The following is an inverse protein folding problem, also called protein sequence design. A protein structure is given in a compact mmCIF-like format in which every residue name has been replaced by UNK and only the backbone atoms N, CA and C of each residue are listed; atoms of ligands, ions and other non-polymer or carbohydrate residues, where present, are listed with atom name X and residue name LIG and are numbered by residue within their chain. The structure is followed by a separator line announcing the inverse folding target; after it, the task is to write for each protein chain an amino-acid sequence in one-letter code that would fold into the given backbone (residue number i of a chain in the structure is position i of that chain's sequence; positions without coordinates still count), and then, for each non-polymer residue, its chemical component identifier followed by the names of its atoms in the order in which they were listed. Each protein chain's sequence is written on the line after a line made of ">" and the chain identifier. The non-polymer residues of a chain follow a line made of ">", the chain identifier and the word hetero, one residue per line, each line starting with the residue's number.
data_IF_523682389583
#
_entry.id   IF_523682389583
#
_cell.length_a   1.000
_cell.length_b   1.000
_cell.length_c   1.000
_cell.angle_alpha   90.00
_cell.angle_beta   90.00
_cell.angle_gamma   90.00
#
_symmetry.space_group_name_H-M   'P 1'
#
loop_
_entity.id
_entity.type
_entity.pdbx_description
1 polymer ?
#
# COMPACT_ATOMS: atom_id res chain seq x y z
N UNK A 1 -3.73 28.92 17.31
CA UNK A 1 -3.57 28.15 15.83
C UNK A 1 -5.18 28.14 15.23
N UNK A 2 -5.68 29.08 14.08
CA UNK A 2 -7.10 29.49 13.99
C UNK A 2 -7.55 29.34 12.04
N UNK A 3 -6.40 28.44 11.83
CA UNK A 3 -6.54 27.63 10.12
C UNK A 3 -6.57 26.35 9.72
N UNK A 4 -7.41 25.65 9.53
CA UNK A 4 -7.20 24.38 9.46
C UNK A 4 -6.41 24.29 8.17
N UNK A 5 -5.56 22.84 8.30
CA UNK A 5 -4.80 22.44 7.17
C UNK A 5 -5.32 21.70 6.10
N UNK A 6 -5.34 22.34 4.67
CA UNK A 6 -6.02 21.38 3.47
C UNK A 6 -5.27 20.49 3.13
N UNK A 7 -5.50 19.10 2.85
CA UNK A 7 -4.88 18.35 1.66
C UNK A 7 -5.01 19.10 0.58
N UNK A 8 -3.64 18.71 -0.48
CA UNK A 8 -3.53 18.97 -1.68
C UNK A 8 -4.81 18.79 -2.42
N UNK A 9 -5.20 17.81 -2.22
CA UNK A 9 -6.88 17.85 -3.58
C UNK A 9 -7.90 17.39 -2.35
N UNK A 10 -8.79 18.25 -2.96
CA UNK A 10 -9.86 18.34 -1.99
C UNK A 10 -10.74 16.44 -2.17
N UNK A 11 -10.28 15.31 -2.98
CA UNK A 11 -10.48 14.08 -3.40
C UNK A 11 -9.48 13.74 -2.40
N UNK A 12 -10.03 12.64 -1.24
CA UNK A 12 -8.15 11.71 -0.93
C UNK A 12 -8.12 10.39 -1.92
N UNK A 13 -6.69 10.36 -1.92
CA UNK A 13 -5.91 9.69 -2.99
C UNK A 13 -6.73 8.28 -2.77
N UNK A 14 -7.01 7.82 -1.84
CA UNK A 14 -7.07 6.17 -1.70
C UNK A 14 -8.51 6.24 -0.55
N UNK A 15 -10.04 5.74 -0.95
CA UNK A 15 -10.36 5.85 -0.19
C UNK A 15 -11.22 3.78 -0.13
N UNK A 16 -11.88 3.56 0.80
CA UNK A 16 -12.81 2.16 0.93
C UNK A 16 -13.51 2.23 1.77
N UNK A 17 -14.57 1.68 1.82
CA UNK A 17 -15.62 1.56 2.88
C UNK A 17 -15.16 0.18 3.58
N UNK A 18 -15.61 0.27 4.87
CA UNK A 18 -15.48 -0.62 6.36
C UNK A 18 -13.88 -1.11 6.27
N UNK A 19 -13.26 -0.38 5.59
CA UNK A 19 -11.54 -0.59 6.46
C UNK A 19 -11.01 0.64 6.75
N UNK A 20 -10.35 0.41 8.11
CA UNK A 20 -9.67 1.14 8.46
C UNK A 20 -7.80 1.04 8.49
N UNK A 21 -7.19 2.14 7.75
CA UNK A 21 -5.78 1.93 7.35
C UNK A 21 -5.25 2.35 8.64
N UNK A 22 -4.26 1.88 9.39
CA UNK A 22 -3.79 2.02 10.71
C UNK A 22 -1.98 1.98 10.11
N UNK A 23 -0.92 2.20 9.38
CA UNK A 23 0.26 2.51 8.57
C UNK A 23 0.37 2.56 7.79
N UNK A 24 1.19 3.54 6.81
CA UNK A 24 1.03 3.48 5.61
C UNK A 24 2.65 3.44 4.75
N UNK A 25 3.67 3.25 3.60
CA UNK A 25 4.49 3.67 3.33
C UNK A 25 4.15 3.32 1.80
N UNK A 26 5.01 4.53 1.31
CA UNK A 26 5.04 5.27 0.10
C UNK A 26 6.34 5.07 -0.80
N UNK A 27 6.43 4.16 -1.80
CA UNK A 27 7.09 4.05 -3.05
C UNK A 27 6.69 5.10 -4.13
N UNK A 28 8.47 5.24 -4.99
CA UNK A 28 8.16 6.06 -6.17
C UNK A 28 9.25 5.33 -6.72
N UNK A 29 8.04 4.33 -7.97
CA UNK A 29 8.61 3.17 -9.03
C UNK A 29 8.42 3.79 -10.27
N UNK A 30 9.59 3.33 -11.22
CA UNK A 30 9.47 4.10 -12.37
C UNK A 30 8.43 2.58 -13.36
N UNK A 31 7.04 3.21 -13.43
CA UNK A 31 6.68 2.57 -14.38
C UNK A 31 7.29 2.33 -16.24
N UNK A 32 6.25 2.40 -17.27
CA UNK A 32 6.59 2.24 -18.21
C UNK A 32 7.19 3.45 -18.86
N UNK A 33 6.49 4.46 -18.84
CA UNK A 33 6.90 5.52 -19.64
C UNK A 33 7.01 6.72 -18.44
N UNK A 34 6.66 6.76 -17.08
CA UNK A 34 6.25 7.74 -16.32
C UNK A 34 6.73 7.26 -14.51
N UNK A 35 7.03 7.92 -14.04
CA UNK A 35 7.29 7.63 -12.41
C UNK A 35 5.66 7.78 -11.72
N UNK A 36 5.33 6.55 -11.25
CA UNK A 36 3.69 6.72 -10.01
C UNK A 36 4.14 6.11 -8.68
N UNK A 37 3.24 6.59 -8.36
CA UNK A 37 3.77 6.62 -6.22
C UNK A 37 2.72 5.19 -5.98
N UNK A 38 3.03 4.13 -5.35
CA UNK A 38 2.45 3.33 -5.11
C UNK A 38 2.87 3.28 -3.39
N UNK A 39 1.35 3.26 -3.00
CA UNK A 39 0.94 3.37 -1.63
C UNK A 39 0.89 2.13 -1.27
N UNK A 40 1.19 1.37 -0.14
CA UNK A 40 0.87 0.64 0.89
C UNK A 40 0.44 0.94 2.37
N UNK A 41 -0.96 0.07 2.08
CA UNK A 41 -2.06 0.15 3.37
C UNK A 41 -1.90 -1.14 4.20
N UNK A 42 -1.26 -0.77 5.70
CA UNK A 42 -2.03 -1.81 6.06
C UNK A 42 -3.78 -1.47 6.72
N UNK A 43 -4.19 -2.74 6.82
CA UNK A 43 -5.72 -2.45 7.16
C UNK A 43 -5.58 -3.01 8.80
N UNK A 44 -6.70 -2.95 9.60
CA UNK A 44 -7.44 -3.12 10.92
C UNK A 44 -7.27 -4.97 10.66
N UNK A 45 -7.48 -5.16 9.77
CA UNK A 45 -7.35 -7.09 9.69
C UNK A 45 -6.48 -7.72 9.79
N UNK A 46 -5.37 -6.55 9.27
CA UNK A 46 -3.93 -7.53 9.17
C UNK A 46 -3.04 -8.04 7.76
N UNK A 47 -4.15 -7.46 6.79
CA UNK A 47 -3.77 -7.22 5.30
C UNK A 47 -2.60 -6.42 5.07
N UNK A 48 -2.20 -6.02 3.62
CA UNK A 48 -1.67 -5.28 2.86
C UNK A 48 -1.95 -4.64 1.75
N UNK A 49 -2.81 -3.34 1.81
CA UNK A 49 -3.25 -3.23 0.05
C UNK A 49 -2.19 -2.13 -0.16
N UNK A 50 -2.16 -2.83 -1.86
CA UNK A 50 -1.30 -2.04 -2.79
C UNK A 50 -1.96 -1.32 -3.64
N UNK A 51 -2.18 0.09 -3.44
CA UNK A 51 -2.54 0.79 -4.75
C UNK A 51 -1.82 1.97 -5.03
N UNK A 52 -2.02 1.74 -5.99
CA UNK A 52 -1.12 3.01 -7.09
C UNK A 52 -2.00 4.31 -7.06
N UNK A 53 -1.12 5.64 -6.58
CA UNK A 53 -1.78 6.64 -6.33
C UNK A 53 -2.40 7.27 -7.69
N UNK A 54 -3.41 8.25 -7.73
CA UNK A 54 -3.87 9.43 -8.92
C UNK A 54 -2.55 9.73 -9.69
N UNK A 55 -2.79 9.91 -10.90
CA UNK A 55 -1.60 10.53 -11.64
C UNK A 55 -2.16 11.86 -11.89
N UNK A 56 -3.60 12.47 -11.66
CA UNK A 56 -4.07 13.68 -11.82
C UNK A 56 -5.11 13.66 -11.20
N UNK A 57 -5.36 15.16 -10.19
CA UNK A 57 -6.59 15.17 -9.64
C UNK A 57 -8.22 14.89 -9.58
N UNK A 58 -8.17 14.70 -11.16
CA UNK A 58 -9.29 13.92 -11.69
C UNK A 58 -8.92 12.40 -11.73
N UNK A 59 -7.76 11.80 -11.85
CA UNK A 59 -7.86 10.89 -11.94
C UNK A 59 -8.22 9.64 -10.76
N UNK A 60 -8.38 8.45 -10.88
CA UNK A 60 -8.74 7.41 -9.40
C UNK A 60 -7.51 6.66 -9.30
N UNK A 61 -7.61 6.14 -8.20
CA UNK A 61 -6.52 5.61 -7.75
C UNK A 61 -6.74 4.31 -7.85
N UNK A 62 -5.69 2.93 -7.94
CA UNK A 62 -6.32 1.79 -8.44
C UNK A 62 -5.49 0.84 -7.22
N UNK A 63 -6.28 0.11 -6.88
CA UNK A 63 -6.29 -1.04 -5.76
C UNK A 63 -5.79 -1.94 -6.89
N UNK A 64 -4.11 -2.72 -7.01
CA UNK A 64 -3.50 -3.28 -7.48
C UNK A 64 -3.36 -4.61 -6.27
N UNK A 65 -3.61 -4.51 -5.68
CA UNK A 65 -3.09 -5.60 -4.64
C UNK A 65 -3.50 -6.27 -3.25
N UNK A 66 -4.02 -7.01 -2.56
CA UNK A 66 -4.65 -6.92 -1.22
C UNK A 66 -3.95 -8.23 -0.81
N UNK A 67 -2.67 -8.30 0.06
CA UNK A 67 -2.03 -9.01 0.68
C UNK A 67 -2.35 -9.42 1.99
N UNK A 68 -2.26 -10.66 2.00
CA UNK A 68 -3.11 -11.48 3.26
C UNK A 68 -1.96 -12.26 3.90
N UNK A 69 -1.24 -11.58 5.16
CA UNK A 69 -0.24 -11.98 5.51
C UNK A 69 -0.21 -13.30 6.44
N UNK A 70 -1.13 -13.84 6.92
CA UNK A 70 -1.77 -14.87 7.33
C UNK A 70 -3.10 -15.60 7.03
N UNK A 71 -3.35 -17.03 7.29
CA UNK A 71 -4.18 -17.47 7.04
C UNK A 71 -5.92 -16.48 7.55
N UNK A 72 -7.01 -16.81 6.87
CA UNK A 72 -7.92 -16.42 7.12
C UNK A 72 -8.31 -16.42 8.91
N UNK A 73 -8.57 -15.76 9.92
CA UNK A 73 -9.20 -15.76 11.12
C UNK A 73 -8.33 -15.59 11.85
N UNK A 74 -6.67 -15.59 11.57
CA UNK A 74 -5.67 -15.53 12.05
C UNK A 74 -4.73 -14.27 11.94
N UNK A 75 -5.69 -13.29 11.17
CA UNK A 75 -4.97 -11.83 10.89
C UNK A 75 -4.60 -11.09 12.13
N UNK A 76 -3.44 -10.69 12.39
CA UNK A 76 -2.91 -9.72 13.60
C UNK A 76 -2.71 -8.38 13.29
N UNK A 77 -3.37 -7.22 14.13
CA UNK A 77 -2.65 -6.22 13.46
C UNK A 77 -0.96 -5.13 13.25
N UNK A 78 -1.32 -5.07 12.08
CA UNK A 78 0.29 -4.52 11.46
C UNK A 78 0.89 -3.68 12.41
N UNK A 79 1.42 -3.42 12.91
CA UNK A 79 2.52 -2.40 13.75
C UNK A 79 3.42 -1.68 13.34
N UNK A 80 4.31 -1.69 12.11
CA UNK A 80 5.04 -0.92 11.32
C UNK A 80 4.97 -1.28 9.65
N UNK A 81 5.10 -0.15 8.99
CA UNK A 81 5.54 -0.74 7.62
C UNK A 81 7.08 -0.05 7.32
N UNK A 82 7.45 -0.76 6.52
CA UNK A 82 9.28 -0.11 6.35
C UNK A 82 9.51 -0.54 4.88
N UNK A 83 10.04 0.13 4.05
CA UNK A 83 10.39 0.22 2.68
C UNK A 83 12.13 0.01 3.13
N UNK A 84 12.61 -1.53 2.04
CA UNK A 84 13.81 -0.75 1.76
C UNK A 84 13.86 -1.51 0.64
N UNK A 85 14.31 0.09 -0.28
CA UNK A 85 13.99 -0.12 -1.60
C UNK A 85 15.51 -0.59 -2.79
N UNK A 86 16.50 -0.76 -1.32
CA UNK A 86 17.84 -1.23 -1.81
C UNK A 86 17.80 -2.59 -2.27
N UNK A 87 16.60 -3.17 -1.61
CA UNK A 87 16.19 -4.90 -1.84
C UNK A 87 15.07 -5.10 -2.59
N UNK A 88 14.34 -4.07 -2.56
CA UNK A 88 13.21 -4.33 -3.15
C UNK A 88 12.08 -5.22 -2.38
N UNK A 89 11.88 -4.89 -0.88
CA UNK A 89 11.08 -5.10 0.04
C UNK A 89 10.29 -4.22 0.70
N UNK A 90 9.45 -4.60 1.17
CA UNK A 90 8.61 -4.18 2.30
C UNK A 90 8.70 -5.29 3.74
N UNK A 91 9.41 -4.62 4.67
CA UNK A 91 9.23 -4.90 6.15
C UNK A 91 7.80 -5.09 6.92
N UNK A 92 7.24 -5.84 7.22
CA UNK A 92 5.84 -5.40 8.29
C UNK A 92 6.25 -6.06 9.77
N UNK A 93 6.85 -4.55 10.41
CA UNK A 93 6.35 -5.25 11.77
C UNK A 93 4.96 -6.02 12.32
N UNK A 94 4.92 -6.89 13.18
CA UNK A 94 4.18 -7.36 13.71
C UNK A 94 4.30 -7.44 15.19
N UNK A 95 3.36 -8.16 15.68
CA UNK A 95 3.42 -7.99 17.99
C UNK A 95 4.91 -8.92 17.65
N UNK A 96 4.95 -9.89 17.50
CA UNK A 96 6.06 -10.86 17.78
C UNK A 96 7.39 -11.48 16.82
N UNK A 97 6.93 -10.72 15.27
CA UNK A 97 8.02 -10.82 14.77
C UNK A 97 7.50 -10.26 13.48
N UNK A 98 8.48 -10.23 12.28
CA UNK A 98 8.42 -9.31 11.01
C UNK A 98 8.33 -10.15 10.22
N UNK A 99 7.82 -9.71 8.90
CA UNK A 99 7.55 -10.32 7.82
C UNK A 99 8.11 -9.72 6.61
N UNK A 100 8.68 -10.43 5.84
CA UNK A 100 9.17 -9.62 4.88
C UNK A 100 8.43 -9.99 3.39
N UNK A 101 8.02 -8.71 2.86
CA UNK A 101 7.05 -8.87 1.63
C UNK A 101 7.93 -8.49 -0.03
N UNK A 102 8.05 -9.17 -0.40
CA UNK A 102 8.73 -8.38 -1.93
C UNK A 102 7.50 -7.34 -2.90
N UNK A 103 8.11 -6.04 -2.99
CA UNK A 103 7.62 -5.08 -3.99
C UNK A 103 6.90 -5.55 -4.94
N UNK A 104 7.46 -6.59 -5.98
CA UNK A 104 7.15 -6.70 -6.74
C UNK A 104 7.00 -8.34 -6.95
N UNK A 105 5.80 -8.94 -7.42
CA UNK A 105 5.75 -10.02 -7.51
C UNK A 105 5.29 -10.79 -8.88
N UNK A 106 5.76 -9.98 -9.80
CA UNK A 106 5.79 -10.11 -11.43
C UNK A 106 5.31 -11.44 -11.93
N UNK A 107 5.79 -12.83 -11.61
CA UNK A 107 6.01 -14.16 -11.88
C UNK A 107 4.35 -14.36 -11.57
N UNK A 108 3.46 -13.81 -10.25
CA UNK A 108 2.26 -14.05 -9.80
C UNK A 108 0.91 -13.61 -11.62
N UNK A 109 1.64 -12.35 -12.48
CA UNK A 109 0.75 -12.14 -13.40
C UNK A 109 1.46 -13.02 -14.32
N UNK A 110 0.71 -14.06 -14.97
CA UNK A 110 0.91 -14.78 -16.57
C UNK A 110 0.76 -13.77 -17.85
N UNK A 111 1.78 -13.73 -18.78
CA UNK A 111 1.50 -12.82 -19.94
C UNK A 111 -0.28 -14.08 -20.67
N UNK A 112 -0.69 -13.40 -20.91
CA UNK A 112 -1.66 -13.80 -21.55
C UNK A 112 -1.13 -13.48 -23.68
N UNK A 113 -0.75 -14.85 -23.85
CA UNK A 113 -0.77 -14.81 -25.41
C UNK A 113 -1.66 -14.51 -26.38
#
# INVERSE_FOLDING_TARGET
>A
MHEVVQPVTSVPAFMEDNSRFSHMAVDVVQGRDMLVHIIYLATDYGTIKKVRAPLAPAASSCLLEEIELFPERRGQPIRSLQILHSQSVLFVGLQEHVAKVPLKRCPFYRTRR
#
